data_IF_449843576935
#
_entry.id   IF_449843576935
#
_cell.length_a   1.000
_cell.length_b   1.000
_cell.length_c   1.000
_cell.angle_alpha   90.00
_cell.angle_beta   90.00
_cell.angle_gamma   90.00
#
_symmetry.space_group_name_H-M   'P 1'
#
loop_
_entity.id
_entity.type
_entity.pdbx_description
1 polymer ?
#
# COMPACT_ATOMS: atom_id res chain seq x y z
N UNK A 1 -9.04 -17.22 4.10
CA UNK A 1 -8.96 -15.90 3.50
C UNK A 1 -8.57 -15.42 4.65
N UNK A 2 -7.08 -14.52 4.00
CA UNK A 2 -6.39 -13.80 4.73
C UNK A 2 -6.69 -12.19 5.45
N UNK A 3 -6.61 -11.92 6.87
CA UNK A 3 -7.27 -10.02 6.75
C UNK A 3 -5.97 -9.97 7.62
N UNK A 4 -5.73 -8.68 7.25
CA UNK A 4 -5.14 -7.37 8.23
C UNK A 4 -6.60 -6.62 8.87
N UNK A 5 -6.18 -6.27 10.16
CA UNK A 5 -7.17 -5.53 10.73
C UNK A 5 -6.08 -4.89 11.69
N UNK A 6 -6.97 -3.79 11.78
CA UNK A 6 -6.59 -3.20 12.88
C UNK A 6 -7.50 -2.32 13.55
N UNK A 7 -7.39 -2.34 14.98
CA UNK A 7 -8.75 -1.98 16.23
C UNK A 7 -8.49 -1.09 17.10
N UNK A 8 -9.46 -0.10 16.86
CA UNK A 8 -9.18 1.10 17.95
C UNK A 8 -8.16 1.73 17.92
N UNK A 9 -6.99 2.06 16.65
CA UNK A 9 -5.58 2.49 16.63
C UNK A 9 -5.58 3.87 17.48
N UNK A 10 -5.32 4.17 18.48
CA UNK A 10 -4.91 5.81 18.90
C UNK A 10 -3.58 6.10 18.80
N UNK A 11 -3.22 7.42 18.79
CA UNK A 11 -1.49 8.38 18.53
C UNK A 11 -1.47 9.57 18.47
N UNK A 12 -1.31 9.78 20.00
CA UNK A 12 -0.43 11.37 20.65
C UNK A 12 0.32 11.67 19.94
N UNK A 13 0.43 13.08 19.52
CA UNK A 13 2.27 13.66 19.65
C UNK A 13 1.51 14.81 20.41
N UNK A 14 3.06 15.02 21.54
CA UNK A 14 2.58 15.65 22.38
C UNK A 14 1.27 16.20 23.57
N UNK A 15 0.48 17.14 22.85
CA UNK A 15 -0.92 17.29 23.38
C UNK A 15 -1.93 16.98 22.52
N UNK A 16 -1.82 16.48 21.40
CA UNK A 16 -2.39 16.57 20.07
C UNK A 16 -3.11 15.22 19.92
N UNK A 17 -3.74 14.88 20.02
CA UNK A 17 -4.59 13.55 19.41
C UNK A 17 -4.79 13.74 18.27
N UNK A 18 -3.73 12.48 17.22
CA UNK A 18 -3.88 12.60 15.84
C UNK A 18 -4.79 11.28 14.93
N UNK A 19 -4.80 10.55 15.92
CA UNK A 19 -5.30 9.47 15.66
C UNK A 19 -6.35 8.75 16.71
N UNK A 20 -7.60 8.98 17.06
CA UNK A 20 -8.38 8.24 18.06
C UNK A 20 -9.52 7.20 18.04
N UNK A 21 -9.55 5.74 17.95
CA UNK A 21 -9.78 5.14 17.45
C UNK A 21 -10.84 4.61 16.33
N UNK A 22 -9.51 4.84 15.25
CA UNK A 22 -9.50 3.85 14.06
C UNK A 22 -9.61 2.69 13.95
N UNK A 23 -10.23 1.99 13.52
CA UNK A 23 -10.28 1.00 12.99
C UNK A 23 -10.84 0.38 11.25
N UNK A 24 -9.93 -0.45 11.10
CA UNK A 24 -10.18 -0.85 9.70
C UNK A 24 -9.57 -2.38 9.34
N UNK A 25 -9.98 -2.55 8.24
CA UNK A 25 -9.82 -4.18 8.09
C UNK A 25 -9.61 -4.45 6.29
N UNK A 26 -8.60 -5.05 5.85
CA UNK A 26 -8.01 -5.60 4.30
C UNK A 26 -8.30 -7.00 4.56
N UNK A 27 -9.25 -7.32 3.50
CA UNK A 27 -9.07 -9.18 3.03
C UNK A 27 -8.24 -9.29 2.13
N UNK A 28 -7.66 -10.56 2.39
CA UNK A 28 -6.77 -11.00 0.73
C UNK A 28 -7.93 -10.56 -0.54
N UNK A 29 -7.14 -10.13 -1.23
CA UNK A 29 -7.23 -9.90 -2.88
C UNK A 29 -8.24 -8.48 -2.94
N UNK A 30 -8.67 -7.91 -1.38
CA UNK A 30 -9.24 -6.54 -1.72
C UNK A 30 -8.44 -5.30 -1.48
N UNK A 31 -8.97 -4.46 -2.06
CA UNK A 31 -8.57 -3.41 -2.34
C UNK A 31 -9.10 -2.09 -1.20
N UNK A 32 -8.69 -1.35 -0.59
CA UNK A 32 -8.95 -0.73 0.68
C UNK A 32 -8.13 0.62 0.50
N UNK A 33 -9.19 2.08 0.21
CA UNK A 33 -8.63 3.08 0.44
C UNK A 33 -8.29 3.88 1.39
N UNK A 34 -7.48 4.23 2.45
CA UNK A 34 -7.65 5.62 3.43
C UNK A 34 -7.29 6.64 3.12
N UNK A 35 -8.67 6.89 2.91
CA UNK A 35 -8.57 8.66 2.10
C UNK A 35 -9.10 9.46 3.63
N UNK A 36 -9.09 11.18 3.29
CA UNK A 36 -9.87 11.96 3.86
C UNK A 36 -9.19 13.23 3.99
N UNK A 37 -9.54 14.28 4.39
CA UNK A 37 -8.80 15.72 4.20
C UNK A 37 -6.92 16.07 4.89
N UNK A 38 -6.01 17.03 4.42
CA UNK A 38 -5.23 16.97 4.92
C UNK A 38 -4.59 17.19 6.52
N UNK A 39 -4.11 16.77 7.25
CA UNK A 39 -3.85 16.27 8.72
C UNK A 39 -5.53 16.09 9.18
N UNK A 40 -6.21 14.98 8.91
CA UNK A 40 -6.97 14.19 9.52
C UNK A 40 -6.73 12.85 10.29
N UNK A 41 -5.31 12.64 9.86
CA UNK A 41 -4.50 11.51 10.71
C UNK A 41 -4.06 10.19 9.79
N UNK A 42 -4.55 10.20 8.33
CA UNK A 42 -4.49 9.38 7.69
C UNK A 42 -3.34 8.54 7.55
N UNK A 43 -1.78 8.97 7.25
CA UNK A 43 -0.67 9.15 6.90
C UNK A 43 -0.11 8.36 8.56
N UNK A 44 -0.22 9.04 9.52
CA UNK A 44 0.05 7.85 10.93
C UNK A 44 -0.57 7.03 11.15
N UNK A 45 -2.25 7.30 10.99
CA UNK A 45 -3.14 5.50 10.97
C UNK A 45 -2.24 4.85 9.94
N UNK A 46 -1.95 4.94 8.57
CA UNK A 46 -0.88 3.92 7.39
C UNK A 46 0.28 3.67 8.43
N UNK A 47 1.11 4.51 9.09
CA UNK A 47 2.19 4.36 9.53
C UNK A 47 2.51 3.59 10.70
N UNK A 48 1.41 3.90 11.17
CA UNK A 48 0.86 2.51 12.62
C UNK A 48 0.64 0.71 12.06
N UNK A 49 0.15 0.89 11.06
CA UNK A 49 -0.15 -0.22 10.61
C UNK A 49 1.41 -1.13 9.77
N UNK A 50 1.79 0.14 9.02
CA UNK A 50 3.36 -0.54 8.31
C UNK A 50 4.03 -0.82 9.29
N UNK A 51 4.50 -0.13 10.51
CA UNK A 51 5.08 -0.36 11.76
C UNK A 51 6.54 0.64 11.68
N UNK A 52 6.08 1.76 10.60
CA UNK A 52 6.88 2.76 11.31
C UNK A 52 6.68 3.85 12.26
N UNK A 53 5.57 3.91 12.92
CA UNK A 53 5.29 5.17 14.12
C UNK A 53 4.81 3.55 15.13
N UNK A 54 4.66 3.74 15.99
CA UNK A 54 4.27 2.96 17.49
C UNK A 54 2.68 3.65 17.99
N UNK A 55 1.79 2.45 17.94
CA UNK A 55 0.38 2.72 17.91
C UNK A 55 0.58 3.34 19.61
N UNK A 56 -0.14 4.41 20.25
CA UNK A 56 -0.04 4.16 22.06
C UNK A 56 -1.60 4.03 22.53
N UNK A 57 -2.61 3.09 21.61
CA UNK A 57 -3.12 1.97 22.30
C UNK A 57 -4.04 1.50 20.27
N UNK A 58 -4.74 0.11 20.92
CA UNK A 58 -5.23 -0.19 20.04
C UNK A 58 -4.34 -1.33 19.45
N UNK A 59 -4.79 -2.45 18.49
CA UNK A 59 -4.31 -3.58 17.91
C UNK A 59 -4.12 -3.52 16.76
N UNK A 60 -3.11 -4.33 16.14
CA UNK A 60 -2.82 -4.54 14.71
C UNK A 60 -2.68 -6.22 14.68
N UNK A 61 -3.33 -6.94 13.78
CA UNK A 61 -3.55 -8.21 13.55
C UNK A 61 -3.01 -8.64 11.99
N UNK A 62 -2.71 -9.43 11.82
CA UNK A 62 -2.49 -10.22 10.35
C UNK A 62 -2.73 -11.77 10.76
N UNK A 63 -4.19 -12.23 10.53
CA UNK A 63 -4.62 -13.64 10.91
C UNK A 63 -4.46 -14.14 11.86
N UNK A 64 -5.34 -13.07 12.72
CA UNK A 64 -5.31 -13.28 14.22
C UNK A 64 -3.88 -13.15 15.34
N UNK A 65 -3.16 -12.77 14.52
CA UNK A 65 -1.69 -12.64 15.33
C UNK A 65 -1.42 -11.56 15.53
N UNK A 66 -1.25 -10.79 16.00
CA UNK A 66 -0.66 -9.52 16.83
C UNK A 66 0.27 -9.17 16.54
N UNK A 67 0.42 -7.57 15.57
CA UNK A 67 1.79 -7.12 15.21
C UNK A 67 1.79 -5.87 15.73
N UNK A 68 1.04 -5.07 17.11
CA UNK A 68 1.11 -3.95 16.95
C UNK A 68 2.49 -3.70 17.45
N UNK A 69 3.02 -4.34 18.14
CA UNK A 69 5.16 -3.88 18.34
C UNK A 69 5.72 -4.45 17.78
N UNK A 70 5.25 -4.68 16.98
CA UNK A 70 6.17 -5.59 15.60
C UNK A 70 6.91 -4.16 14.84
N UNK A 71 8.02 -4.42 14.71
CA UNK A 71 8.77 -3.06 13.79
C UNK A 71 8.64 -3.99 12.33
N UNK A 72 8.75 -2.63 11.46
CA UNK A 72 8.67 -3.20 9.82
C UNK A 72 8.86 -4.42 9.66
N UNK A 73 10.28 -4.63 9.25
CA UNK A 73 11.06 -5.79 9.36
C UNK A 73 10.63 -6.88 9.36
N UNK A 74 9.75 -7.08 10.87
CA UNK A 74 9.31 -8.01 10.78
C UNK A 74 7.87 -8.45 10.63
N UNK A 75 7.29 -7.46 11.01
CA UNK A 75 6.13 -7.29 10.10
C UNK A 75 6.03 -7.39 8.27
N UNK A 76 7.22 -7.51 7.25
CA UNK A 76 7.73 -7.85 6.32
C UNK A 76 8.03 -9.30 6.24
N UNK A 77 8.47 -9.97 6.90
CA UNK A 77 8.29 -11.23 7.32
C UNK A 77 7.24 -12.15 7.46
N UNK A 78 6.00 -11.46 7.95
CA UNK A 78 5.19 -12.34 8.22
C UNK A 78 3.89 -11.69 6.87
N UNK A 79 4.78 -11.23 5.87
CA UNK A 79 3.65 -11.15 4.79
C UNK A 79 2.68 -9.79 4.26
N UNK A 80 3.60 -8.80 5.34
CA UNK A 80 2.94 -6.64 4.54
C UNK A 80 4.48 -6.30 4.08
N UNK A 81 4.17 -6.13 2.83
CA UNK A 81 4.78 -5.39 1.88
C UNK A 81 4.44 -3.60 2.22
N UNK A 82 5.64 -3.15 2.25
CA UNK A 82 5.43 -1.57 1.75
C UNK A 82 6.02 -1.11 0.62
N UNK A 83 5.26 -0.16 0.38
CA UNK A 83 6.08 0.31 -0.85
C UNK A 83 5.54 1.95 -0.56
N UNK A 84 6.70 2.99 -0.53
CA UNK A 84 6.85 4.05 0.12
C UNK A 84 6.31 5.38 -1.08
N UNK A 85 6.22 6.47 -0.94
CA UNK A 85 5.82 7.16 -2.48
C UNK A 85 7.27 7.78 -2.97
N UNK A 86 8.04 7.67 -2.07
CA UNK A 86 9.59 7.78 -3.00
C UNK A 86 9.81 6.52 -3.71
N UNK A 87 10.84 6.94 -4.09
CA UNK A 87 11.57 5.78 -5.28
C UNK A 87 12.56 5.19 -4.20
N UNK A 88 11.84 3.78 -4.14
CA UNK A 88 13.34 2.57 -3.22
C UNK A 88 14.06 1.77 -4.04
N UNK A 89 14.06 2.12 -5.03
CA UNK A 89 14.69 1.01 -6.06
C UNK A 89 16.72 1.58 -5.49
N UNK A 90 17.10 0.15 -5.42
CA UNK A 90 18.68 0.31 -4.97
C UNK A 90 19.09 1.16 -6.78
N UNK A 91 19.60 2.35 -6.69
CA UNK A 91 19.66 3.15 -7.98
C UNK A 91 20.97 2.64 -9.30
N UNK A 92 21.59 2.37 -8.33
CA UNK A 92 23.28 1.81 -9.11
C UNK A 92 23.60 0.40 -9.20
N UNK A 93 22.31 -0.47 -9.00
CA UNK A 93 22.09 -1.97 -9.22
C UNK A 93 21.01 -2.10 -10.65
N UNK A 94 21.24 -3.24 -11.14
CA UNK A 94 20.88 -3.01 -12.70
C UNK A 94 19.28 -3.65 -11.65
N UNK A 95 17.93 -4.09 -13.04
CA UNK A 95 16.67 -4.29 -12.43
C UNK A 95 17.41 -6.03 -12.28
N UNK A 96 17.88 -6.84 -12.36
CA UNK A 96 17.80 -8.27 -11.45
C UNK A 96 18.37 -8.56 -10.36
N UNK A 97 19.54 -7.34 -10.55
CA UNK A 97 20.39 -7.29 -8.86
C UNK A 97 19.15 -6.77 -7.90
N UNK A 98 18.29 -5.76 -8.24
CA UNK A 98 17.57 -5.05 -7.46
C UNK A 98 16.41 -6.14 -6.91
N UNK A 99 16.17 -7.07 -7.69
CA UNK A 99 14.97 -8.43 -7.64
C UNK A 99 15.59 -9.32 -6.93
N UNK A 100 16.54 -9.36 -6.94
CA UNK A 100 17.81 -10.65 -6.78
C UNK A 100 18.00 -10.71 -5.25
N UNK A 101 18.49 -9.14 -4.93
CA UNK A 101 18.85 -8.75 -3.55
C UNK A 101 17.73 -9.04 -2.80
N UNK A 102 16.67 -8.96 -2.68
CA UNK A 102 15.00 -9.58 -2.08
C UNK A 102 14.99 -10.75 -1.94
N UNK A 103 15.27 -11.90 -3.20
CA UNK A 103 15.05 -13.24 -3.02
C UNK A 103 16.37 -13.72 -2.64
N UNK A 104 17.16 -13.21 -2.30
CA UNK A 104 18.26 -14.12 -1.68
C UNK A 104 17.96 -13.85 -0.16
N UNK A 105 17.09 -13.38 0.34
CA UNK A 105 16.95 -12.83 2.04
C UNK A 105 15.52 -13.55 2.25
N UNK A 106 15.45 -14.88 1.19
CA UNK A 106 14.42 -15.73 1.24
C UNK A 106 14.73 -16.86 1.65
N UNK A 107 15.90 -17.07 1.73
CA UNK A 107 17.10 -18.63 1.46
C UNK A 107 16.18 -19.53 0.39
N UNK A 108 16.29 -19.37 -0.51
CA UNK A 108 15.46 -20.02 -1.73
C UNK A 108 17.22 -20.43 -1.87
N UNK A 109 17.31 -21.63 -2.97
CA UNK A 109 18.14 -22.04 -3.97
C UNK A 109 18.35 -21.63 -4.79
N UNK A 110 19.72 -21.42 -5.68
CA UNK A 110 20.06 -20.97 -6.84
C UNK A 110 18.92 -21.01 -7.63
N UNK A 111 18.51 -22.20 -8.02
CA UNK A 111 17.59 -22.53 -8.83
C UNK A 111 16.28 -22.05 -8.95
N UNK A 112 15.91 -22.38 -7.92
CA UNK A 112 14.67 -21.75 -7.57
C UNK A 112 14.87 -19.99 -7.59
N UNK A 113 15.82 -19.51 -7.03
CA UNK A 113 16.30 -18.16 -7.33
C UNK A 113 15.90 -17.55 -8.21
N UNK A 114 16.27 -18.03 -9.68
CA UNK A 114 16.69 -17.74 -10.53
C UNK A 114 15.33 -17.84 -11.58
N UNK A 115 14.70 -18.97 -11.15
CA UNK A 115 13.32 -19.47 -11.88
C UNK A 115 12.35 -18.00 -11.14
N UNK A 116 12.36 -17.62 -10.10
CA UNK A 116 11.48 -17.00 -9.30
C UNK A 116 11.79 -15.53 -9.89
N UNK A 117 13.28 -14.66 -10.25
CA UNK A 117 13.35 -13.66 -11.06
C UNK A 117 13.29 -13.67 -12.19
N UNK A 118 13.26 -14.65 -12.66
CA UNK A 118 12.42 -14.72 -14.77
C UNK A 118 11.15 -14.13 -14.30
N UNK A 119 10.89 -15.32 -13.38
CA UNK A 119 8.82 -15.50 -13.63
C UNK A 119 8.45 -14.02 -12.90
N UNK A 120 8.85 -12.91 -12.09
CA UNK A 120 8.76 -11.50 -11.64
C UNK A 120 8.66 -10.93 -12.39
N UNK A 121 10.04 -10.52 -13.33
CA UNK A 121 10.22 -9.92 -14.41
C UNK A 121 9.74 -9.40 -15.64
N UNK A 122 9.23 -11.11 -15.91
CA UNK A 122 8.59 -11.45 -17.45
C UNK A 122 7.06 -10.91 -16.22
N UNK A 123 6.43 -11.16 -15.67
CA UNK A 123 4.88 -10.53 -15.68
C UNK A 123 4.67 -9.40 -14.99
N UNK A 124 6.08 -8.67 -14.59
CA UNK A 124 5.54 -7.28 -14.46
C UNK A 124 6.49 -6.63 -16.06
N UNK A 125 6.53 -7.24 -16.46
CA UNK A 125 6.71 -7.06 -18.02
C UNK A 125 8.34 -5.73 -17.98
N UNK A 126 9.07 -6.13 -17.65
CA UNK A 126 10.59 -5.88 -17.24
C UNK A 126 11.73 -6.38 -17.91
N UNK A 127 11.64 -7.57 -17.74
CA UNK A 127 12.38 -8.68 -17.97
C UNK A 127 13.55 -7.98 -19.28
N UNK A 128 13.07 -7.18 -20.84
CA UNK A 128 14.04 -6.82 -21.65
C UNK A 128 14.68 -6.11 -20.96
N UNK A 129 14.54 -5.09 -19.92
CA UNK A 129 15.32 -3.83 -18.99
C UNK A 129 16.34 -4.54 -17.75
N UNK A 130 16.16 -6.49 -17.92
CA UNK A 130 16.86 -7.02 -16.90
C UNK A 130 18.25 -6.62 -16.45
N UNK A 131 19.19 -6.20 -17.22
CA UNK A 131 20.43 -5.73 -17.17
C UNK A 131 20.61 -4.29 -17.17
N UNK A 132 19.91 -3.43 -17.31
CA UNK A 132 19.42 -2.08 -17.46
C UNK A 132 19.81 -1.75 -15.51
N UNK A 133 20.35 -0.51 -15.59
CA UNK A 133 20.91 0.07 -14.43
C UNK A 133 19.38 0.89 -13.84
N UNK A 134 18.93 0.36 -12.40
CA UNK A 134 17.51 1.10 -12.25
C UNK A 134 17.39 2.52 -12.29
N UNK A 135 18.47 3.46 -12.24
CA UNK A 135 18.62 4.56 -12.87
C UNK A 135 18.12 5.51 -13.84
N UNK A 136 18.73 4.65 -14.83
CA UNK A 136 17.87 4.68 -16.37
C UNK A 136 16.64 4.64 -16.26
N UNK A 137 15.40 4.30 -15.42
CA UNK A 137 14.13 3.63 -15.80
C UNK A 137 13.69 4.56 -15.92
N UNK A 138 12.59 4.26 -16.74
CA UNK A 138 11.53 5.38 -16.45
C UNK A 138 10.18 5.68 -15.36
N UNK A 139 9.82 6.23 -14.80
CA UNK A 139 8.78 6.23 -13.94
C UNK A 139 7.75 5.13 -13.54
N UNK A 140 7.22 5.06 -14.83
CA UNK A 140 6.49 3.23 -14.92
C UNK A 140 7.10 1.78 -14.81
N UNK A 141 8.20 2.30 -15.22
CA UNK A 141 9.18 1.11 -15.21
C UNK A 141 10.09 0.93 -13.85
N UNK A 142 10.33 1.95 -13.31
CA UNK A 142 10.77 2.26 -11.71
C UNK A 142 10.04 1.28 -10.78
N UNK A 143 8.26 1.69 -10.87
CA UNK A 143 7.58 1.72 -10.23
C UNK A 143 6.99 -0.28 -10.16
N UNK A 144 7.54 -0.75 -11.62
CA UNK A 144 7.16 -1.97 -11.79
C UNK A 144 8.38 -2.82 -11.24
N UNK A 145 9.06 -2.15 -11.22
CA UNK A 145 10.67 -3.24 -10.61
C UNK A 145 10.28 -2.86 -9.14
N UNK A 146 9.75 -1.62 -8.24
CA UNK A 146 9.61 -1.58 -7.06
C UNK A 146 8.33 -2.88 -6.64
N UNK A 147 6.93 -3.03 -7.31
CA UNK A 147 6.50 -4.07 -7.43
C UNK A 147 6.81 -5.46 -7.62
N UNK A 148 7.82 -5.54 -8.15
CA UNK A 148 9.08 -7.02 -8.48
C UNK A 148 9.18 -7.43 -7.20
N UNK A 149 9.95 -6.45 -6.55
CA UNK A 149 10.70 -6.41 -5.52
C UNK A 149 9.99 -6.74 -4.23
N UNK A 150 8.63 -6.17 -4.03
CA UNK A 150 8.00 -6.20 -3.03
C UNK A 150 7.59 -7.71 -3.24
N UNK A 151 6.83 -7.91 -4.54
CA UNK A 151 6.62 -9.65 -4.32
C UNK A 151 7.07 -10.15 -4.80
N UNK A 152 8.84 -10.38 -4.53
CA UNK A 152 9.73 -11.03 -4.36
C UNK A 152 9.75 -11.31 -2.96
N UNK A 153 9.47 -11.30 -1.44
CA UNK A 153 8.80 -12.05 -0.28
C UNK A 153 7.66 -12.33 -0.14
N UNK A 154 6.79 -12.65 -1.42
CA UNK A 154 5.53 -13.19 -1.32
C UNK A 154 4.70 -12.51 -0.43
N UNK A 155 3.97 -11.97 -0.18
CA UNK A 155 3.19 -10.65 0.68
C UNK A 155 1.88 -11.03 0.10
N UNK A 156 1.24 -11.02 1.48
CA UNK A 156 -0.29 -11.45 1.85
C UNK A 156 -0.87 -10.03 1.70
N UNK A 157 -0.39 -8.65 2.02
CA UNK A 157 -0.58 -7.50 1.79
C UNK A 157 0.68 -6.39 1.51
N UNK A 158 0.37 -5.77 0.86
CA UNK A 158 1.09 -4.55 0.26
C UNK A 158 -0.19 -3.35 0.50
N UNK A 159 1.12 -2.31 0.96
CA UNK A 159 0.61 -1.12 2.02
C UNK A 159 1.45 -0.18 0.76
N UNK A 160 0.75 0.30 0.09
CA UNK A 160 0.73 1.71 -0.82
C UNK A 160 0.78 3.41 -0.67
N UNK A 161 1.70 3.82 -0.10
CA UNK A 161 1.97 5.55 0.22
C UNK A 161 1.47 6.48 -1.24
N UNK A 162 0.52 6.92 -0.97
CA UNK A 162 0.57 7.88 -2.38
C UNK A 162 0.63 7.22 -3.84
N UNK A 163 -0.01 6.18 -4.34
CA UNK A 163 1.06 5.99 -5.09
C UNK A 163 -0.03 6.75 -6.83
N UNK A 164 -0.55 7.77 -6.19
CA UNK A 164 -1.03 8.52 -7.57
C UNK A 164 -0.68 10.23 -7.55
N UNK A 165 0.93 10.36 -6.13
CA UNK A 165 1.41 11.57 -6.26
C UNK A 165 1.92 12.31 -7.15
N UNK A 166 1.64 12.96 -7.86
CA UNK A 166 2.89 14.05 -9.04
C UNK A 166 2.87 12.95 -10.56
N UNK A 167 2.15 11.84 -10.78
CA UNK A 167 2.20 11.12 -11.22
C UNK A 167 1.06 11.71 -12.73
N UNK A 168 1.83 11.16 -13.86
CA UNK A 168 0.68 11.93 -14.79
C UNK A 168 -0.13 11.02 -15.04
N UNK A 169 -1.46 11.50 -16.13
CA UNK A 169 -2.96 10.64 -16.38
C UNK A 169 -2.28 9.49 -17.16
N UNK A 170 -1.39 9.02 -17.94
CA UNK A 170 -1.10 7.46 -18.21
C UNK A 170 -0.18 7.07 -17.41
N UNK A 171 0.94 6.84 -16.64
CA UNK A 171 1.15 6.65 -15.76
C UNK A 171 0.03 6.35 -14.33
N UNK A 172 -0.91 6.60 -14.17
CA UNK A 172 -1.87 6.55 -13.45
C UNK A 172 -2.53 5.17 -13.59
N UNK A 173 -3.36 4.93 -15.15
CA UNK A 173 -3.44 3.92 -15.68
C UNK A 173 -2.74 2.55 -15.60
N UNK A 174 -2.19 3.06 -15.55
CA UNK A 174 -0.37 1.70 -15.26
C UNK A 174 -0.19 1.44 -13.96
N UNK A 175 -0.37 2.24 -12.72
CA UNK A 175 -0.63 1.86 -11.44
C UNK A 175 -1.78 1.19 -10.95
N UNK A 176 -3.29 1.40 -11.81
CA UNK A 176 -4.32 0.76 -11.66
C UNK A 176 -4.16 -0.27 -12.18
N UNK A 177 -3.55 -0.86 -13.11
CA UNK A 177 -3.76 -1.98 -13.53
C UNK A 177 -2.35 -3.16 -12.72
N UNK A 178 -1.71 -2.56 -12.54
CA UNK A 178 -0.91 -3.01 -11.26
C UNK A 178 -1.62 -3.39 -10.14
N UNK A 179 -2.39 -2.69 -9.57
CA UNK A 179 -3.14 -2.72 -8.82
C UNK A 179 -3.94 -3.71 -8.68
N UNK A 180 -4.28 -3.83 -10.05
CA UNK A 180 -5.78 -4.92 -10.17
C UNK A 180 -5.21 -6.23 -10.57
N UNK A 181 -3.90 -6.13 -10.91
CA UNK A 181 -3.03 -7.55 -11.07
C UNK A 181 -2.90 -7.95 -9.44
N UNK A 182 -2.43 -7.29 -8.54
CA UNK A 182 -1.84 -7.90 -7.52
C UNK A 182 -3.56 -8.09 -6.64
N UNK A 183 -4.71 -7.68 -7.09
CA UNK A 183 -6.10 -7.96 -6.03
C UNK A 183 -6.00 -9.71 -7.13
N UNK A 184 -6.20 -10.04 -8.17
CA UNK A 184 -5.95 -11.24 -8.98
C UNK A 184 -5.50 -12.16 -8.41
N UNK A 185 -4.55 -11.76 -7.60
CA UNK A 185 -3.71 -12.93 -7.04
C UNK A 185 -3.63 -12.80 -5.79
N UNK A 186 -5.11 -12.34 -4.87
CA UNK A 186 -5.26 -12.37 -3.85
C UNK A 186 -4.49 -12.01 -2.73
N UNK A 187 -3.97 -10.97 -3.38
CA UNK A 187 -3.10 -9.90 -2.45
C UNK A 187 -3.90 -8.35 -1.89
N UNK A 188 -4.30 -8.57 -0.44
CA UNK A 188 -4.61 -7.56 -0.12
C UNK A 188 -4.07 -6.23 -0.56
N UNK A 189 -4.61 -5.23 -1.01
CA UNK A 189 -4.08 -3.94 -0.66
C UNK A 189 -4.62 -3.06 -0.57
N UNK A 190 -3.69 -1.81 0.70
CA UNK A 190 -4.11 -1.34 1.22
C UNK A 190 -3.41 -0.06 1.11
N UNK A 191 -4.50 1.26 0.36
CA UNK A 191 -3.72 2.20 -0.14
C UNK A 191 -3.99 3.83 0.35
N UNK A 192 -2.81 4.69 0.88
CA UNK A 192 -3.64 6.27 1.18
C UNK A 192 -2.83 6.86 0.14
N UNK A 193 -4.04 7.97 -0.05
CA UNK A 193 -3.34 9.12 -1.16
C UNK A 193 -4.23 10.41 -1.37
N UNK A 194 -4.55 11.39 -1.63
CA UNK A 194 -4.99 12.45 -1.67
C UNK A 194 -5.91 13.06 -3.13
N UNK A 195 -5.44 11.82 -4.20
CA UNK A 195 -6.26 11.54 -5.43
C UNK A 195 -7.26 11.17 -4.90
N UNK A 196 -8.36 11.22 -4.96
CA UNK A 196 -9.61 10.71 -4.28
C UNK A 196 -10.35 10.01 -5.23
N UNK A 197 -10.24 10.50 -6.76
CA UNK A 197 -11.09 10.00 -7.77
C UNK A 197 -10.44 9.03 -8.32
N UNK A 198 -8.85 8.88 -8.36
CA UNK A 198 -8.05 7.98 -9.02
C UNK A 198 -8.06 6.70 -7.44
N UNK A 199 -8.27 6.70 -6.56
CA UNK A 199 -8.24 6.17 -5.36
C UNK A 199 -9.85 5.37 -5.08
N UNK A 200 -10.46 6.00 -5.56
CA UNK A 200 -11.84 5.46 -5.16
C UNK A 200 -12.59 4.65 -6.51
N UNK A 201 -11.63 4.67 -7.68
CA UNK A 201 -11.82 4.14 -8.51
C UNK A 201 -11.41 2.60 -8.96
N UNK A 202 -10.78 2.45 -7.99
CA UNK A 202 -10.08 0.91 -7.90
C UNK A 202 -10.53 0.39 -6.75
N UNK A 203 -10.94 1.30 -5.78
CA UNK A 203 -10.91 0.68 -4.57
C UNK A 203 -12.27 -0.14 -4.59
N UNK A 204 -12.65 -1.15 -3.87
CA UNK A 204 -13.46 -2.56 -3.61
C UNK A 204 -14.54 -1.50 -2.43
N UNK A 205 -13.63 -0.98 -1.68
CA UNK A 205 -14.11 -0.33 0.12
C UNK A 205 -12.95 0.45 0.50
N UNK A 206 -13.40 2.04 0.79
CA UNK A 206 -12.89 2.85 1.79
C UNK A 206 -13.16 3.28 2.90
N UNK A 207 -11.82 4.04 3.58
CA UNK A 207 -12.40 4.70 4.99
C UNK A 207 -11.90 5.86 4.58
N UNK A 208 -13.15 7.05 5.41
CA UNK A 208 -12.99 8.00 5.36
C UNK A 208 -12.19 8.90 7.18
N UNK A 209 -11.05 9.19 6.83
CA UNK A 209 -11.02 9.68 7.95
C UNK A 209 -10.99 11.04 8.43
N UNK A 210 -11.25 11.57 8.97
CA UNK A 210 -11.73 13.25 9.50
C UNK A 210 -11.31 13.13 11.05
N UNK A 211 -10.41 14.60 11.51
CA UNK A 211 -9.83 14.79 12.66
C UNK A 211 -9.44 13.29 13.79
N UNK A 212 -9.21 12.77 12.85
CA UNK A 212 -8.27 11.21 13.93
C UNK A 212 -9.10 10.02 13.86
N UNK A 213 -10.91 10.37 13.20
CA UNK A 213 -11.49 8.97 13.53
C UNK A 213 -12.20 8.93 12.28
N UNK A 214 -12.66 7.55 11.95
CA UNK A 214 -13.55 7.10 10.85
C UNK A 214 -14.99 8.03 10.51
N UNK A 215 -15.10 8.54 9.83
CA UNK A 215 -16.26 9.53 9.42
C UNK A 215 -16.91 8.58 8.76
N UNK A 216 -16.46 7.82 7.49
CA UNK A 216 -17.38 6.91 7.00
C UNK A 216 -16.57 5.83 6.43
N UNK A 217 -16.77 4.92 6.04
CA UNK A 217 -16.57 2.89 5.51
C UNK A 217 -17.54 2.98 4.80
N UNK A 218 -17.25 2.23 3.52
CA UNK A 218 -17.85 1.55 2.93
C UNK A 218 -17.64 1.72 1.28
N UNK A 219 -18.42 1.05 0.17
CA UNK A 219 -17.71 0.71 -1.07
C UNK A 219 -17.71 2.43 -1.80
N UNK A 220 -17.45 2.22 -2.67
CA UNK A 220 -17.20 4.06 -3.30
C UNK A 220 -18.55 5.01 -3.53
N UNK A 221 -19.09 4.12 -4.25
CA UNK A 221 -20.55 4.91 -4.37
C UNK A 221 -21.21 5.55 -3.17
N UNK A 222 -21.16 4.44 -1.87
CA UNK A 222 -21.55 5.00 -0.85
C UNK A 222 -20.76 5.88 -0.17
N UNK A 223 -19.45 6.04 -0.45
CA UNK A 223 -18.59 7.37 -0.01
C UNK A 223 -19.38 8.26 -0.52
N UNK A 224 -19.06 8.20 -1.89
CA UNK A 224 -19.23 9.21 -3.02
C UNK A 224 -21.09 10.52 -2.72
N UNK A 225 -21.88 9.47 -2.30
CA UNK A 225 -23.39 10.26 -1.96
C UNK A 225 -23.29 10.22 -0.38
N UNK A 226 -22.52 9.73 0.44
CA UNK A 226 -22.44 10.40 2.08
C UNK A 226 -22.59 11.83 2.06
N UNK A 227 -23.60 12.51 2.85
CA UNK A 227 -23.67 14.15 2.44
C UNK A 227 -22.64 14.56 3.73
N UNK A 228 -22.45 13.71 4.73
CA UNK A 228 -20.97 14.54 5.53
C UNK A 228 -19.68 14.09 4.83
N UNK A 229 -19.40 13.22 4.37
CA UNK A 229 -18.04 13.08 3.44
C UNK A 229 -18.13 14.10 2.48
N UNK A 230 -19.19 14.42 1.40
CA UNK A 230 -19.25 15.58 0.52
C UNK A 230 -18.86 17.00 1.72
N UNK A 231 -19.85 17.04 2.58
CA UNK A 231 -19.43 18.11 2.93
C UNK A 231 -18.07 18.76 3.59
N UNK A 232 -17.23 17.28 4.23
CA UNK A 232 -16.34 17.66 5.05
C UNK A 232 -14.54 17.02 4.23
N UNK A 233 -14.88 16.44 3.33
CA UNK A 233 -14.18 17.00 2.18
C UNK A 233 -13.90 16.77 0.88
N UNK A 234 -14.82 16.07 0.02
CA UNK A 234 -15.12 15.78 -1.86
C UNK A 234 -16.13 17.12 -2.00
N UNK A 235 -16.57 18.09 -1.16
CA UNK A 235 -17.31 19.08 -1.80
C UNK A 235 -18.79 18.54 -2.59
N UNK A 236 -19.75 19.40 -2.80
CA UNK A 236 -20.85 19.31 -3.43
C UNK A 236 -20.90 19.01 -4.90
N UNK A 237 -19.67 19.25 -5.05
CA UNK A 237 -19.55 19.17 -6.96
C UNK A 237 -18.86 17.96 -7.09
N UNK A 238 -18.39 17.42 -6.46
CA UNK A 238 -17.68 15.82 -6.81
C UNK A 238 -18.00 15.00 -7.63
N UNK A 239 -17.70 14.70 -8.82
CA UNK A 239 -18.44 13.46 -9.82
C UNK A 239 -17.15 12.45 -9.89
N UNK A 240 -17.43 10.86 -9.48
CA UNK A 240 -16.43 9.70 -10.30
C UNK A 240 -16.21 9.89 -11.50
#
# INVERSE_FOLDING_TARGET
MSSLRAASLRKRFKSRTVVDGVSLEVASGEVVGLLGPNGAGKTTCFYMIVGLVPADAGRIELDGRELTRLPIHRRARLGISYLPQENSVFRKLSVEENVQAVLELQGLREDELQARLTELLTELNIAHLRRHAALSLSGGERRRLEIARALGTRPAFILLDEPFAGVDPIAVLDIQRIIGFLRERGIGVLITDHNVRETLGICDRAYIISEGAVLASGRPEEIVHNENVRRVYLGENFRM
#
